data_IF_301274940373
#
_entry.id   IF_301274940373
#
_cell.length_a   1.000
_cell.length_b   1.000
_cell.length_c   1.000
_cell.angle_alpha   90.00
_cell.angle_beta   90.00
_cell.angle_gamma   90.00
#
_symmetry.space_group_name_H-M   'P 1'
#
loop_
_entity.id
_entity.type
_entity.pdbx_description
1 polymer ?
#
# COMPACT_ATOMS: atom_id res chain seq x y z
N UNK A 1 -30.47 -57.08 12.47
CA UNK A 1 -29.16 -56.81 13.02
C UNK A 1 -28.30 -56.01 12.01
N UNK A 2 -28.27 -54.02 12.63
CA UNK A 2 -27.80 -53.36 11.70
C UNK A 2 -26.58 -52.83 12.41
N UNK A 3 -25.59 -52.76 11.12
CA UNK A 3 -24.17 -52.16 11.26
C UNK A 3 -24.15 -51.00 11.07
N UNK A 4 -23.95 -49.40 12.27
CA UNK A 4 -23.96 -48.24 12.03
C UNK A 4 -22.73 -47.99 10.73
N UNK A 5 -23.59 -47.21 9.59
CA UNK A 5 -22.68 -46.48 8.75
C UNK A 5 -22.18 -45.25 9.36
N UNK A 6 -21.60 -45.22 9.54
CA UNK A 6 -20.80 -43.71 10.12
C UNK A 6 -20.23 -42.89 8.24
N UNK A 7 -21.27 -41.91 8.68
CA UNK A 7 -21.32 -41.01 7.35
C UNK A 7 -20.43 -40.01 7.82
N UNK A 8 -19.37 -39.76 7.95
CA UNK A 8 -18.64 -38.34 8.05
C UNK A 8 -19.41 -37.47 7.08
N UNK A 9 -20.25 -36.26 7.61
CA UNK A 9 -20.88 -35.61 6.68
C UNK A 9 -20.10 -34.83 5.94
N UNK A 10 -20.17 -34.77 4.87
CA UNK A 10 -19.50 -33.58 3.75
C UNK A 10 -19.33 -32.58 4.21
N UNK A 11 -17.78 -32.12 4.25
CA UNK A 11 -17.54 -30.61 4.73
C UNK A 11 -18.34 -29.38 3.97
N UNK A 12 -19.00 -29.30 4.44
CA UNK A 12 -19.99 -27.60 4.55
C UNK A 12 -18.74 -26.89 3.60
N UNK A 13 -18.99 -26.66 1.83
CA UNK A 13 -18.00 -25.20 1.83
C UNK A 13 -18.75 -24.12 2.15
N UNK A 14 -18.26 -23.60 3.27
CA UNK A 14 -18.18 -22.23 3.69
C UNK A 14 -17.79 -21.34 2.07
N UNK A 15 -19.37 -20.95 1.62
CA UNK A 15 -19.27 -19.82 0.77
C UNK A 15 -18.15 -18.73 1.42
N UNK A 16 -17.74 -17.36 0.88
CA UNK A 16 -16.91 -16.15 0.91
C UNK A 16 -18.30 -15.59 1.93
N UNK A 17 -19.37 -15.91 1.28
CA UNK A 17 -20.71 -14.91 1.64
C UNK A 17 -20.92 -14.95 3.00
N UNK A 18 -20.44 -16.40 3.66
CA UNK A 18 -20.62 -16.61 5.25
C UNK A 18 -20.08 -15.89 6.06
N UNK A 19 -18.64 -14.81 5.65
CA UNK A 19 -18.36 -14.15 6.58
C UNK A 19 -18.83 -12.88 6.95
N UNK A 20 -19.78 -12.52 7.80
CA UNK A 20 -20.53 -11.10 7.55
C UNK A 20 -19.33 -10.47 9.09
N UNK A 21 -18.79 -9.45 8.52
CA UNK A 21 -18.12 -8.35 8.97
C UNK A 21 -18.89 -8.19 10.78
N UNK A 22 -18.59 -8.10 11.91
CA UNK A 22 -19.60 -7.58 13.09
C UNK A 22 -19.51 -6.58 12.85
N UNK A 23 -20.39 -5.78 13.29
CA UNK A 23 -20.59 -4.09 13.69
C UNK A 23 -19.61 -3.13 13.61
N UNK A 24 -19.12 -3.92 15.00
CA UNK A 24 -17.96 -3.32 15.72
C UNK A 24 -16.38 -3.29 14.82
N UNK A 25 -16.35 -4.04 13.72
CA UNK A 25 -15.78 -3.86 12.42
C UNK A 25 -15.97 -3.07 11.16
N UNK A 26 -17.39 -3.09 11.52
CA UNK A 26 -17.69 -2.17 10.40
C UNK A 26 -17.84 -0.34 10.25
N UNK A 27 -16.43 -0.10 10.87
CA UNK A 27 -16.12 1.07 11.06
C UNK A 27 -16.13 1.96 9.72
N UNK A 28 -16.91 3.52 9.91
CA UNK A 28 -16.89 4.33 8.97
C UNK A 28 -16.10 4.14 7.82
N UNK A 29 -16.25 3.31 6.60
CA UNK A 29 -15.77 3.02 5.27
C UNK A 29 -16.15 4.13 4.00
N UNK A 30 -17.08 5.14 4.82
CA UNK A 30 -17.63 6.58 4.66
C UNK A 30 -16.80 7.49 4.93
N UNK A 31 -15.91 7.34 5.74
CA UNK A 31 -15.31 8.14 6.01
C UNK A 31 -13.85 8.24 4.60
N UNK A 32 -14.15 8.90 3.54
CA UNK A 32 -13.39 9.57 2.63
C UNK A 32 -12.64 11.20 3.56
N UNK A 33 -12.15 10.60 4.58
CA UNK A 33 -11.55 12.02 5.03
C UNK A 33 -10.56 12.29 3.71
N UNK A 34 -10.11 13.26 3.12
CA UNK A 34 -9.27 13.49 2.04
C UNK A 34 -8.56 13.84 3.07
N UNK A 35 -7.37 12.93 2.56
CA UNK A 35 -6.02 12.75 2.97
C UNK A 35 -5.67 14.38 3.96
N UNK A 36 -5.79 13.98 5.14
CA UNK A 36 -4.79 15.62 5.54
C UNK A 36 -3.69 15.25 5.77
N UNK A 37 -2.96 16.17 5.64
CA UNK A 37 -1.81 16.05 5.82
C UNK A 37 -0.58 15.65 7.08
N UNK A 38 0.07 15.29 6.58
CA UNK A 38 1.20 14.82 7.98
C UNK A 38 1.72 15.88 8.76
N UNK A 39 1.70 15.46 10.03
CA UNK A 39 2.12 16.96 11.04
C UNK A 39 3.26 17.56 10.21
N UNK A 40 4.69 17.03 9.82
CA UNK A 40 5.75 17.61 9.83
C UNK A 40 5.67 18.45 8.25
N UNK A 41 4.40 18.02 7.40
CA UNK A 41 4.32 18.86 6.22
C UNK A 41 3.83 20.31 6.25
N UNK A 42 2.77 20.23 7.58
CA UNK A 42 2.17 21.16 7.79
C UNK A 42 3.25 22.46 8.35
N UNK A 43 4.36 21.52 9.79
CA UNK A 43 5.04 21.98 10.90
C UNK A 43 6.04 22.78 9.39
N UNK A 44 6.70 22.34 8.68
CA UNK A 44 7.61 23.16 7.51
C UNK A 44 6.86 24.26 6.56
N UNK A 45 5.37 24.64 6.48
CA UNK A 45 4.69 25.36 6.05
C UNK A 45 4.64 25.37 4.43
N UNK A 46 4.92 23.51 4.08
CA UNK A 46 5.07 23.14 2.46
C UNK A 46 3.62 23.82 2.07
N UNK A 47 2.32 23.71 2.41
CA UNK A 47 1.11 23.94 1.69
C UNK A 47 1.10 25.20 1.43
N UNK A 48 1.57 26.77 1.72
CA UNK A 48 1.84 28.00 1.47
C UNK A 48 2.42 28.25 0.20
N UNK A 49 3.60 27.10 -0.06
CA UNK A 49 4.20 27.13 -0.95
C UNK A 49 3.68 26.47 -2.21
N UNK A 50 2.69 25.37 -2.05
CA UNK A 50 2.41 24.26 -3.41
C UNK A 50 2.12 24.98 -4.88
N UNK A 51 1.76 26.31 -4.93
CA UNK A 51 1.77 26.88 -5.92
C UNK A 51 2.84 26.46 -7.58
N UNK A 52 3.84 26.01 -6.81
CA UNK A 52 5.01 25.84 -7.42
C UNK A 52 5.04 23.99 -7.94
N UNK A 53 4.59 23.49 -6.83
CA UNK A 53 5.10 22.03 -6.38
C UNK A 53 6.30 21.36 -6.70
N UNK A 54 7.11 22.05 -6.73
CA UNK A 54 8.43 21.83 -7.50
C UNK A 54 8.45 21.31 -8.88
N UNK A 55 7.64 21.83 -9.91
CA UNK A 55 7.53 20.80 -10.69
C UNK A 55 8.64 21.11 -11.67
N UNK A 56 9.60 20.82 -12.75
CA UNK A 56 10.62 20.61 -12.98
C UNK A 56 11.98 20.28 -12.22
N UNK A 57 12.16 20.03 -10.98
CA UNK A 57 12.66 19.51 -10.27
C UNK A 57 13.15 18.03 -10.41
N UNK A 58 13.82 17.46 -10.14
CA UNK A 58 14.80 15.68 -9.94
C UNK A 58 15.04 15.76 -8.65
N UNK A 59 14.48 15.36 -7.58
CA UNK A 59 15.26 14.68 -6.19
C UNK A 59 15.53 13.49 -6.47
N UNK A 60 16.81 12.74 -6.32
CA UNK A 60 17.47 11.75 -5.62
C UNK A 60 17.73 11.21 -4.74
N UNK A 61 16.42 9.86 -4.38
CA UNK A 61 16.67 9.74 -2.85
C UNK A 61 17.84 8.33 -2.94
N UNK A 62 18.61 8.35 -2.11
CA UNK A 62 19.65 7.33 -1.85
C UNK A 62 19.28 6.28 -0.47
N UNK A 63 18.56 5.32 -0.78
CA UNK A 63 17.73 4.25 0.40
C UNK A 63 17.70 2.82 -0.36
N UNK A 64 17.07 2.04 0.12
CA UNK A 64 17.17 0.38 0.07
C UNK A 64 16.17 0.57 -1.44
N UNK A 65 15.01 1.73 -1.45
CA UNK A 65 14.00 1.36 -2.71
C UNK A 65 12.85 2.34 -2.48
N UNK A 66 12.12 2.56 -3.51
CA UNK A 66 10.92 3.17 -3.85
C UNK A 66 9.75 2.03 -4.61
N UNK A 67 8.47 2.07 -3.90
CA UNK A 67 8.00 1.30 -4.98
C UNK A 67 7.36 2.50 -6.21
N UNK A 68 7.62 2.07 -7.52
CA UNK A 68 7.14 2.86 -8.19
C UNK A 68 5.72 3.18 -8.59
N UNK A 69 5.29 1.64 -7.96
CA UNK A 69 3.94 1.54 -8.98
C UNK A 69 2.85 2.20 -7.41
N UNK A 70 3.78 2.40 -6.36
CA UNK A 70 2.59 2.82 -5.55
C UNK A 70 1.85 4.08 -5.59
N UNK A 71 0.85 3.96 -5.37
CA UNK A 71 -0.79 4.96 -5.59
C UNK A 71 -0.23 6.69 -5.19
N UNK A 72 0.35 6.91 -3.69
CA UNK A 72 1.03 8.42 -4.08
C UNK A 72 2.38 8.61 -4.61
N UNK A 73 2.84 8.21 -5.47
CA UNK A 73 4.34 8.17 -5.67
C UNK A 73 4.36 7.93 -6.97
N UNK A 74 3.23 7.17 -8.01
CA UNK A 74 3.67 6.92 -9.11
C UNK A 74 3.77 7.73 -10.12
N UNK A 75 2.95 8.88 -10.02
CA UNK A 75 2.75 10.19 -11.19
C UNK A 75 3.92 10.92 -11.12
N UNK A 76 4.88 10.85 -10.10
CA UNK A 76 6.40 11.94 -9.25
C UNK A 76 7.05 10.90 -10.06
N UNK A 77 6.97 9.55 -10.54
CA UNK A 77 8.15 8.38 -10.68
C UNK A 77 8.75 8.96 -12.01
N UNK A 78 10.41 9.08 -12.35
CA UNK A 78 10.57 9.75 -13.80
C UNK A 78 10.86 8.77 -14.46
N UNK A 79 11.92 7.39 -14.22
CA UNK A 79 12.55 6.64 -15.56
C UNK A 79 12.87 5.36 -14.28
N UNK A 80 12.88 4.30 -15.24
CA UNK A 80 13.49 3.15 -15.06
C UNK A 80 15.40 3.48 -15.29
N UNK A 81 15.73 2.58 -14.62
CA UNK A 81 17.47 3.03 -14.16
C UNK A 81 18.04 4.24 -13.57
N UNK A 82 16.98 4.44 -12.97
CA UNK A 82 17.93 6.14 -11.79
C UNK A 82 17.77 5.30 -10.22
N UNK A 83 18.03 4.48 -10.01
CA UNK A 83 17.94 3.63 -9.27
C UNK A 83 19.01 2.40 -9.24
N UNK A 84 20.09 2.34 -8.27
CA UNK A 84 21.04 1.84 -8.05
C UNK A 84 20.65 -0.11 -7.17
N UNK A 85 20.43 -1.09 -6.96
CA UNK A 85 20.71 -2.42 -6.88
C UNK A 85 21.76 -2.59 -6.67
N UNK A 86 22.09 -2.89 -5.66
CA UNK A 86 23.54 -3.76 -5.58
C UNK A 86 23.55 -5.05 -5.27
N UNK A 87 22.55 -5.71 -4.86
CA UNK A 87 21.88 -7.01 -4.55
C UNK A 87 21.65 -7.73 -5.77
N UNK A 88 20.56 -7.22 -6.56
CA UNK A 88 20.03 -8.14 -7.73
C UNK A 88 20.37 -7.71 -8.71
N UNK A 89 20.76 -6.33 -9.01
CA UNK A 89 21.03 -5.23 -10.53
C UNK A 89 19.98 -5.16 -11.02
N UNK A 90 18.49 -4.98 -10.57
CA UNK A 90 17.47 -5.16 -11.00
C UNK A 90 17.30 -3.29 -11.81
N UNK A 91 17.01 -3.13 -12.98
CA UNK A 91 15.90 -1.86 -13.65
C UNK A 91 15.07 -1.82 -12.86
N UNK A 92 14.43 -2.08 -11.85
CA UNK A 92 13.19 -1.83 -11.34
C UNK A 92 13.16 -1.83 -9.67
N UNK A 93 13.08 -0.83 -8.80
CA UNK A 93 13.31 -0.62 -7.54
C UNK A 93 12.44 -1.70 -6.87
N UNK A 94 12.98 -2.54 -5.86
CA UNK A 94 12.93 -3.13 -5.11
C UNK A 94 12.31 -3.07 -3.61
N UNK A 95 11.26 -3.10 -3.01
CA UNK A 95 11.38 -2.39 -1.56
C UNK A 95 11.17 -3.80 -0.39
N UNK A 96 12.42 -4.28 -0.12
CA UNK A 96 12.10 -5.30 1.34
C UNK A 96 12.15 -4.42 3.02
N UNK A 97 12.32 -3.01 2.95
CA UNK A 97 12.23 -2.89 4.51
C UNK A 97 11.30 -1.37 4.38
N UNK A 98 10.19 -1.18 5.11
CA UNK A 98 9.28 0.05 4.87
C UNK A 98 10.18 1.31 5.32
N UNK A 99 11.66 2.06 5.21
CA UNK A 99 12.31 3.09 5.44
C UNK A 99 12.26 3.66 4.19
N UNK A 100 12.00 3.09 2.99
CA UNK A 100 11.77 4.55 2.09
C UNK A 100 10.45 3.38 1.15
N UNK A 101 9.58 3.36 1.62
CA UNK A 101 8.31 3.27 0.89
C UNK A 101 7.20 3.73 1.55
#
# INVERSE_FOLDING_TARGET
MTEGSWMISPNTSRSADDFTVPEVLKGSFDNQVAAKNEWDVEAIGAPEVWYSTGKGTVVGSIDPGALHTHEAIKHNWLSELGWLDLYDWSALPRVTSSYGS
#
